data_IF_953135986999
#
_entry.id   IF_953135986999
#
_cell.length_a   1.000
_cell.length_b   1.000
_cell.length_c   1.000
_cell.angle_alpha   90.00
_cell.angle_beta   90.00
_cell.angle_gamma   90.00
#
_symmetry.space_group_name_H-M   'P 1'
#
loop_
_entity.id
_entity.type
_entity.pdbx_description
1 polymer ?
#
# COMPACT_ATOMS: atom_id res chain seq x y z
N UNK A 1 -6.21 -10.37 -19.02
CA UNK A 1 -6.11 -9.67 -20.58
C UNK A 1 -7.44 -8.90 -20.53
N UNK A 2 -6.64 -7.54 -20.83
CA UNK A 2 -7.35 -6.30 -21.09
C UNK A 2 -8.50 -6.05 -22.41
N UNK A 3 -9.27 -5.80 -22.27
CA UNK A 3 -9.94 -5.04 -23.67
C UNK A 3 -10.14 -3.65 -23.16
N UNK A 4 -9.83 -3.18 -24.33
CA UNK A 4 -10.41 -1.80 -24.74
C UNK A 4 -11.19 -1.49 -25.74
N UNK A 5 -12.67 -1.16 -25.40
CA UNK A 5 -13.80 -1.06 -26.13
C UNK A 5 -13.40 0.61 -27.09
N UNK A 6 -13.98 -0.05 -28.48
CA UNK A 6 -13.56 1.53 -29.43
C UNK A 6 -13.89 3.00 -29.07
N UNK A 7 -14.15 3.39 -27.77
CA UNK A 7 -14.27 4.35 -27.08
C UNK A 7 -12.90 4.75 -26.39
N UNK A 8 -11.74 4.19 -27.10
CA UNK A 8 -9.91 3.86 -25.96
C UNK A 8 -9.53 5.33 -25.59
N UNK A 9 -10.36 6.08 -26.53
CA UNK A 9 -9.42 7.55 -25.84
C UNK A 9 -9.86 8.04 -24.61
N UNK A 10 -11.05 7.52 -23.69
CA UNK A 10 -11.54 7.83 -22.31
C UNK A 10 -11.24 6.16 -21.88
N UNK A 11 -10.87 5.37 -22.45
CA UNK A 11 -10.54 3.88 -21.36
C UNK A 11 -9.22 4.01 -21.07
N UNK A 12 -8.81 4.16 -22.36
CA UNK A 12 -7.11 4.19 -22.02
C UNK A 12 -6.54 4.84 -21.18
N UNK A 13 -6.90 5.49 -20.65
CA UNK A 13 -5.55 5.94 -19.49
C UNK A 13 -6.19 5.73 -18.28
N UNK A 14 -7.37 5.23 -17.81
CA UNK A 14 -8.09 4.11 -16.72
C UNK A 14 -7.03 2.97 -16.71
N UNK A 15 -7.23 2.33 -18.08
CA UNK A 15 -6.48 0.93 -17.85
C UNK A 15 -5.02 0.82 -17.68
N UNK A 16 -4.04 1.86 -18.37
CA UNK A 16 -3.01 2.34 -17.58
C UNK A 16 -2.67 2.82 -16.51
N UNK A 17 -3.63 3.44 -15.52
CA UNK A 17 -3.32 3.66 -14.38
C UNK A 17 -3.83 2.71 -13.69
N UNK A 18 -4.85 1.54 -14.06
CA UNK A 18 -5.07 0.68 -12.87
C UNK A 18 -4.11 -0.53 -13.18
N UNK A 19 -3.43 -0.83 -14.64
CA UNK A 19 -2.00 -1.63 -14.47
C UNK A 19 -0.91 -1.12 -13.60
N UNK A 20 -1.48 -0.22 -13.67
CA UNK A 20 0.46 0.86 -13.06
C UNK A 20 0.21 0.46 -11.48
N UNK A 21 -1.39 0.44 -10.81
CA UNK A 21 -1.94 0.72 -9.47
C UNK A 21 -1.91 -0.74 -8.89
N UNK A 22 -2.07 -1.94 -9.97
CA UNK A 22 -2.22 -3.08 -9.56
C UNK A 22 -0.66 -3.67 -9.80
N UNK A 23 0.49 -2.99 -9.93
CA UNK A 23 1.81 -3.06 -9.48
C UNK A 23 2.50 -4.01 -10.78
N UNK A 24 1.64 -3.99 -12.10
CA UNK A 24 2.53 -4.46 -13.17
C UNK A 24 3.77 -3.69 -13.24
N UNK A 25 4.62 -4.26 -13.93
CA UNK A 25 6.22 -3.77 -14.49
C UNK A 25 5.60 -3.04 -15.85
N UNK A 26 4.43 -3.53 -16.63
CA UNK A 26 4.34 -2.79 -17.20
C UNK A 26 3.33 -2.94 -18.13
N UNK A 27 2.43 -1.86 -19.17
CA UNK A 27 1.67 -3.16 -20.30
C UNK A 27 2.08 -2.98 -21.25
N UNK A 28 1.31 -4.36 -21.91
CA UNK A 28 1.76 -4.60 -23.26
C UNK A 28 -0.04 -4.29 -24.32
N UNK A 29 0.44 -3.57 -25.47
CA UNK A 29 -0.78 -3.16 -26.22
C UNK A 29 -0.41 -3.19 -28.18
N UNK A 30 -1.18 -4.38 -28.28
CA UNK A 30 -1.10 -5.05 -29.66
C UNK A 30 -1.81 -3.86 -30.65
N UNK A 31 -0.74 -3.40 -31.31
CA UNK A 31 -1.17 -2.78 -32.32
C UNK A 31 -0.70 -3.68 -33.94
N UNK A 32 -2.11 -4.67 -34.20
CA UNK A 32 -1.83 -5.27 -35.33
C UNK A 32 -3.72 -5.22 -36.00
N UNK A 33 -3.62 -4.86 -37.30
CA UNK A 33 -4.90 -4.66 -37.93
C UNK A 33 -4.99 -6.29 -38.58
N UNK A 34 -6.18 -7.05 -39.08
CA UNK A 34 -6.49 -8.36 -39.07
C UNK A 34 -5.73 -8.05 -40.73
N UNK A 35 -5.77 -7.25 -41.62
CA UNK A 35 -5.34 -6.98 -42.65
C UNK A 35 -3.60 -7.21 -42.75
N UNK A 36 -3.23 -6.88 -41.69
CA UNK A 36 -1.49 -6.70 -41.89
C UNK A 36 -0.93 -7.83 -41.23
N UNK A 37 -1.69 -8.21 -40.23
CA UNK A 37 -0.82 -9.40 -39.35
C UNK A 37 -2.00 -10.58 -39.00
N UNK A 38 -2.77 -10.71 -40.38
CA UNK A 38 -3.36 -11.96 -40.24
C UNK A 38 -2.99 -13.63 -38.80
N UNK A 39 -1.51 -13.81 -39.22
CA UNK A 39 -0.82 -15.02 -38.27
C UNK A 39 -0.83 -14.19 -36.53
N UNK A 40 -0.52 -13.00 -36.68
CA UNK A 40 -1.21 -12.32 -35.22
C UNK A 40 -1.44 -12.62 -34.51
N UNK A 41 -3.11 -12.52 -35.16
CA UNK A 41 -4.53 -12.37 -34.73
C UNK A 41 -5.07 -13.70 -34.36
N UNK A 42 -4.56 -14.86 -35.49
CA UNK A 42 -4.34 -16.24 -35.34
C UNK A 42 -4.27 -16.57 -33.90
N UNK A 43 -2.50 -16.07 -33.85
CA UNK A 43 -1.93 -16.63 -32.64
C UNK A 43 -2.46 -16.16 -31.23
N UNK A 44 -3.16 -15.25 -31.70
CA UNK A 44 -3.22 -14.64 -30.00
C UNK A 44 -4.78 -15.07 -29.70
N UNK A 45 -5.52 -15.30 -30.36
CA UNK A 45 -7.24 -15.70 -30.60
C UNK A 45 -6.69 -17.45 -29.84
N UNK A 46 -5.84 -18.47 -30.37
CA UNK A 46 -5.65 -19.63 -30.48
C UNK A 46 -4.94 -20.01 -29.03
N UNK A 47 -3.70 -18.87 -28.46
CA UNK A 47 -2.15 -18.90 -27.74
C UNK A 47 -2.72 -18.01 -26.22
N UNK A 48 -4.17 -17.52 -26.37
CA UNK A 48 -3.82 -16.26 -25.41
C UNK A 48 -3.77 -17.00 -23.86
N UNK A 49 -4.00 -17.99 -23.55
CA UNK A 49 -3.23 -18.88 -22.44
C UNK A 49 -1.86 -18.79 -22.15
N UNK A 50 -1.68 -18.88 -23.07
CA UNK A 50 0.12 -19.28 -23.22
C UNK A 50 0.83 -17.70 -22.99
N UNK A 51 0.32 -16.75 -24.16
CA UNK A 51 0.59 -15.57 -23.67
C UNK A 51 0.54 -14.76 -22.29
N UNK A 52 -0.60 -14.90 -21.74
CA UNK A 52 -0.72 -15.04 -20.22
C UNK A 52 -0.09 -15.80 -19.03
N UNK A 53 0.59 -16.82 -19.48
CA UNK A 53 1.23 -18.06 -18.74
C UNK A 53 2.54 -17.11 -18.59
N UNK A 54 3.31 -16.51 -19.98
CA UNK A 54 3.99 -16.30 -19.69
C UNK A 54 4.70 -15.00 -19.28
N UNK A 55 3.61 -14.03 -19.50
CA UNK A 55 3.44 -12.54 -19.29
C UNK A 55 3.13 -12.79 -18.01
N UNK A 56 2.65 -13.51 -16.89
CA UNK A 56 1.74 -13.54 -15.96
C UNK A 56 1.11 -12.60 -15.52
N UNK A 57 1.33 -12.22 -13.74
CA UNK A 57 1.01 -11.14 -12.93
C UNK A 57 1.93 -10.02 -13.20
N UNK A 58 2.36 -9.39 -14.06
CA UNK A 58 3.78 -8.33 -14.23
C UNK A 58 3.63 -7.86 -15.62
N UNK A 59 3.29 -8.62 -16.57
CA UNK A 59 2.39 -7.54 -18.01
C UNK A 59 1.38 -7.69 -17.97
N UNK A 60 0.86 -6.39 -18.12
CA UNK A 60 -0.50 -6.66 -18.62
C UNK A 60 -0.86 -7.06 -20.41
N UNK A 61 -1.80 -7.52 -20.95
CA UNK A 61 -1.77 -7.59 -22.01
C UNK A 61 -3.03 -6.79 -22.55
N UNK A 62 -3.30 -6.13 -23.20
CA UNK A 62 -4.25 -5.27 -23.61
C UNK A 62 -4.25 -5.81 -25.47
N UNK A 63 -5.53 -5.72 -25.87
CA UNK A 63 -6.00 -6.21 -26.83
C UNK A 63 -7.02 -5.63 -27.16
N UNK A 64 -7.29 -4.58 -28.01
CA UNK A 64 -8.03 -3.65 -28.68
C UNK A 64 -9.30 -4.43 -28.96
N UNK A 65 -10.73 -4.49 -28.31
CA UNK A 65 -11.79 -5.09 -28.08
C UNK A 65 -12.79 -4.21 -29.20
N UNK A 66 -13.36 -4.81 -30.42
CA UNK A 66 -13.92 -4.13 -31.61
C UNK A 66 -15.65 -4.20 -31.27
N UNK A 67 -15.83 -4.08 -29.36
CA UNK A 67 -16.93 -3.77 -29.31
C UNK A 67 -17.95 -2.54 -30.22
N UNK A 68 -18.88 -2.94 -30.41
CA UNK A 68 -19.34 -2.20 -31.54
C UNK A 68 -19.55 -0.93 -30.97
N UNK A 69 -19.38 0.17 -32.36
CA UNK A 69 -20.43 1.77 -32.24
C UNK A 69 -22.04 0.64 -32.21
N UNK A 70 -22.41 1.86 -31.40
CA UNK A 70 -23.92 1.57 -31.50
C UNK A 70 -24.41 1.63 -32.34
N UNK A 71 -25.01 0.32 -32.73
CA UNK A 71 -25.98 0.12 -33.97
C UNK A 71 -26.81 1.67 -34.14
N UNK A 72 -26.33 2.35 -35.02
CA UNK A 72 -27.28 3.74 -34.90
C UNK A 72 -28.93 3.24 -35.52
N UNK A 73 -29.30 2.09 -36.31
CA UNK A 73 -30.80 2.03 -36.79
C UNK A 73 -31.38 0.97 -35.92
N UNK A 74 -30.47 0.46 -34.89
CA UNK A 74 -31.61 -0.44 -33.62
C UNK A 74 -31.86 1.09 -32.46
N UNK A 75 -33.03 1.25 -31.95
CA UNK A 75 -33.49 2.45 -31.56
C UNK A 75 -32.77 1.77 -29.44
N UNK A 76 -32.49 3.54 -29.24
CA UNK A 76 -31.60 3.71 -28.52
C UNK A 76 -31.88 2.60 -27.26
N UNK A 77 -31.30 1.69 -26.78
CA UNK A 77 -31.74 0.97 -25.76
C UNK A 77 -30.41 1.09 -24.75
N UNK A 78 -29.44 1.92 -24.65
CA UNK A 78 -28.85 2.80 -23.99
C UNK A 78 -27.71 3.94 -24.61
N UNK A 79 -28.86 5.05 -24.70
CA UNK A 79 -28.65 6.44 -23.97
C UNK A 79 -28.07 6.80 -23.41
N UNK A 80 -26.45 6.58 -23.09
CA UNK A 80 -26.06 6.89 -21.52
C UNK A 80 -26.95 8.61 -21.84
N UNK A 81 -28.02 8.71 -20.70
CA UNK A 81 -28.25 9.84 -20.28
C UNK A 81 -27.21 10.53 -19.44
N UNK A 82 -26.75 11.84 -20.23
CA UNK A 82 -25.54 12.66 -19.42
C UNK A 82 -26.62 12.75 -17.56
N UNK A 83 -26.02 11.67 -16.29
CA UNK A 83 -26.14 11.79 -15.18
C UNK A 83 -25.35 12.76 -14.92
N UNK A 84 -25.30 13.44 -13.69
CA UNK A 84 -24.37 14.40 -12.96
C UNK A 84 -22.92 13.34 -12.93
N UNK A 85 -23.37 11.54 -12.78
CA UNK A 85 -22.22 11.22 -12.09
C UNK A 85 -21.25 10.95 -13.67
N UNK A 86 -22.05 10.46 -14.85
CA UNK A 86 -21.45 10.56 -15.92
C UNK A 86 -20.14 11.75 -16.09
N UNK A 87 -21.09 13.01 -16.05
CA UNK A 87 -20.23 14.44 -15.66
C UNK A 87 -19.36 14.41 -15.25
N UNK A 88 -19.62 13.95 -14.14
CA UNK A 88 -18.28 13.57 -13.11
C UNK A 88 -16.87 12.76 -13.71
N UNK A 89 -16.69 11.82 -14.54
CA UNK A 89 -16.15 11.07 -14.77
C UNK A 89 -15.49 11.59 -15.95
N UNK A 90 -16.12 12.34 -17.23
CA UNK A 90 -15.98 12.85 -18.24
C UNK A 90 -14.72 14.27 -17.74
N UNK A 91 -15.03 15.15 -16.82
CA UNK A 91 -14.41 16.29 -16.16
C UNK A 91 -12.71 15.73 -15.51
N UNK A 92 -12.86 14.42 -15.42
CA UNK A 92 -11.57 14.06 -14.07
C UNK A 92 -10.57 13.70 -14.97
N UNK A 93 -9.53 14.87 -14.62
CA UNK A 93 -7.85 14.89 -14.26
C UNK A 93 -7.21 13.34 -14.50
N UNK A 94 -6.07 13.80 -15.14
CA UNK A 94 -5.23 12.48 -14.57
C UNK A 94 -4.51 12.81 -13.23
N UNK A 95 -4.50 14.16 -12.84
CA UNK A 95 -4.43 14.21 -11.18
C UNK A 95 -5.03 14.03 -10.29
N UNK A 96 -6.69 14.28 -10.76
CA UNK A 96 -7.59 13.74 -9.53
C UNK A 96 -8.02 12.22 -9.45
N UNK A 97 -6.81 11.67 -10.52
CA UNK A 97 -7.40 9.99 -10.07
C UNK A 97 -6.71 9.83 -8.36
N UNK A 98 -5.52 10.68 -8.30
CA UNK A 98 -4.80 10.14 -7.36
C UNK A 98 -4.63 9.53 -6.39
N UNK A 99 -6.06 9.81 -5.86
CA UNK A 99 -6.62 9.48 -3.89
C UNK A 99 -7.34 8.30 -4.37
N UNK A 100 -7.88 7.26 -5.92
CA UNK A 100 -8.64 6.87 -5.59
C UNK A 100 -8.44 5.68 -5.08
N UNK A 101 -8.00 4.76 -3.65
CA UNK A 101 -7.81 3.75 -3.28
C UNK A 101 -8.53 2.64 -3.80
N UNK A 102 -9.29 2.78 -4.86
CA UNK A 102 -10.11 1.24 -5.53
C UNK A 102 -10.51 1.22 -6.90
N UNK A 103 -9.47 1.36 -7.76
CA UNK A 103 -9.98 1.73 -9.40
C UNK A 103 -10.43 0.21 -9.19
N UNK A 104 -11.19 -0.25 -9.36
CA UNK A 104 -12.31 -1.11 -9.62
C UNK A 104 -12.88 -0.27 -10.90
N UNK A 105 -12.40 -0.19 -11.87
CA UNK A 105 -13.30 -0.13 -13.18
C UNK A 105 -14.42 -1.35 -13.35
N UNK A 106 -15.62 -0.90 -12.78
CA UNK A 106 -16.83 -1.52 -12.96
C UNK A 106 -17.48 -1.11 -13.80
N UNK A 107 -18.00 -1.22 -14.95
CA UNK A 107 -18.85 0.11 -16.23
C UNK A 107 -20.47 -0.10 -15.58
N UNK A 108 -21.32 0.94 -15.35
CA UNK A 108 -22.18 1.38 -14.41
C UNK A 108 -22.87 0.53 -13.81
N UNK A 109 -23.80 0.99 -12.70
CA UNK A 109 -24.41 0.30 -12.14
C UNK A 109 -25.27 -1.03 -11.52
N UNK A 110 -24.90 -1.28 -10.17
CA UNK A 110 -25.34 -2.65 -9.91
C UNK A 110 -26.48 -3.34 -10.34
N UNK A 111 -26.63 -3.65 -11.54
CA UNK A 111 -27.68 -4.52 -11.58
C UNK A 111 -27.18 -4.99 -13.13
N UNK A 112 -26.88 -5.69 -13.75
CA UNK A 112 -26.55 -6.41 -15.11
C UNK A 112 -27.28 -7.66 -14.84
N UNK A 113 -28.68 -7.25 -14.90
CA UNK A 113 -29.84 -8.62 -15.39
C UNK A 113 -30.08 -8.31 -16.84
N UNK A 114 -29.29 -8.26 -17.89
CA UNK A 114 -29.37 -9.05 -19.60
C UNK A 114 -28.99 -10.11 -19.04
N UNK A 115 -30.60 -10.73 -19.62
CA UNK A 115 -30.46 -12.16 -20.40
C UNK A 115 -28.94 -12.37 -21.47
N UNK A 116 -28.19 -12.64 -21.27
CA UNK A 116 -27.20 -13.05 -22.41
C UNK A 116 -28.01 -13.78 -23.18
N UNK A 117 -28.33 -12.61 -24.63
CA UNK A 117 -28.97 -13.06 -25.81
C UNK A 117 -27.76 -13.27 -26.70
N UNK A 118 -27.78 -14.87 -27.17
CA UNK A 118 -26.33 -14.83 -28.20
C UNK A 118 -27.11 -14.51 -29.64
N UNK A 119 -26.25 -13.82 -29.93
CA UNK A 119 -26.11 -12.47 -31.59
C UNK A 119 -25.63 -13.33 -32.33
N UNK A 120 -25.77 -13.24 -33.75
CA UNK A 120 -25.55 -14.18 -34.32
C UNK A 120 -23.82 -13.52 -34.90
N UNK A 121 -22.90 -13.86 -35.05
CA UNK A 121 -21.71 -13.32 -35.45
C UNK A 121 -21.74 -12.46 -36.36
N UNK A 122 -21.36 -11.24 -36.39
CA UNK A 122 -21.36 -9.81 -36.76
C UNK A 122 -20.64 -10.49 -38.59
N UNK A 123 -21.06 -9.94 -39.95
CA UNK A 123 -20.37 -10.65 -40.87
C UNK A 123 -18.61 -10.12 -40.84
N UNK A 124 -17.59 -11.25 -41.34
CA UNK A 124 -16.47 -10.89 -41.27
C UNK A 124 -15.59 -9.54 -41.61
N UNK A 125 -16.19 -8.98 -42.66
CA UNK A 125 -15.65 -7.37 -43.18
C UNK A 125 -15.91 -6.43 -42.18
N UNK A 126 -16.88 -6.53 -41.35
CA UNK A 126 -17.46 -5.84 -40.22
C UNK A 126 -16.50 -5.77 -38.89
N UNK A 127 -16.26 -7.13 -38.71
CA UNK A 127 -15.26 -7.12 -37.59
C UNK A 127 -14.07 -7.14 -37.96
N UNK A 128 -13.51 -7.12 -38.97
CA UNK A 128 -12.11 -6.95 -39.47
C UNK A 128 -12.54 -5.24 -39.46
N UNK A 129 -13.34 -4.15 -39.60
CA UNK A 129 -13.26 -3.46 -39.53
C UNK A 129 -13.43 -2.24 -38.35
N UNK A 130 -13.89 -3.06 -37.43
CA UNK A 130 -14.13 -2.78 -36.12
C UNK A 130 -12.85 -2.96 -35.13
N UNK A 131 -12.28 -3.92 -35.59
CA UNK A 131 -10.52 -4.34 -35.17
C UNK A 131 -9.84 -2.81 -35.61
N UNK A 132 -9.53 -2.98 -37.05
CA UNK A 132 -9.27 -2.35 -37.63
C UNK A 132 -9.11 -0.77 -37.02
N UNK A 133 -10.53 -0.16 -36.86
CA UNK A 133 -10.69 1.18 -36.01
C UNK A 133 -10.51 1.05 -34.84
N UNK A 134 -10.61 0.09 -33.95
CA UNK A 134 -9.84 -0.05 -32.62
C UNK A 134 -8.59 -0.16 -32.29
N UNK A 135 -8.01 -0.38 -33.34
CA UNK A 135 -6.05 -0.73 -33.14
C UNK A 135 -5.73 0.98 -33.87
N UNK A 136 -6.54 1.56 -34.68
CA UNK A 136 -6.41 2.91 -34.93
C UNK A 136 -6.08 3.56 -33.81
N UNK A 137 -7.70 3.89 -33.19
CA UNK A 137 -7.95 4.88 -31.98
C UNK A 137 -6.86 4.45 -31.04
N UNK A 138 -6.35 3.06 -30.91
CA UNK A 138 -5.08 3.29 -29.88
C UNK A 138 -3.94 3.37 -30.20
N UNK A 139 -3.58 3.31 -31.52
CA UNK A 139 -2.39 3.75 -32.18
C UNK A 139 -1.84 5.56 -31.53
N UNK A 140 -3.32 5.73 -32.51
CA UNK A 140 -3.66 7.43 -32.01
C UNK A 140 -3.29 7.75 -30.51
N UNK A 141 -4.16 7.09 -29.77
CA UNK A 141 -4.21 7.40 -28.45
C UNK A 141 -2.65 7.88 -28.04
N UNK A 142 -1.81 6.94 -28.78
CA UNK A 142 -0.18 6.88 -28.04
C UNK A 142 0.68 7.62 -29.02
N UNK A 143 0.14 8.00 -30.13
CA UNK A 143 0.79 8.54 -30.98
C UNK A 143 1.65 8.39 -31.96
N UNK A 144 1.13 6.82 -32.23
CA UNK A 144 1.98 5.79 -32.84
C UNK A 144 1.26 6.25 -34.49
N UNK A 145 2.04 6.14 -35.43
CA UNK A 145 1.39 6.61 -37.10
C UNK A 145 1.05 5.08 -37.66
N UNK A 146 0.20 5.32 -38.29
CA UNK A 146 0.02 3.96 -39.29
C UNK A 146 1.40 3.04 -39.65
N UNK A 147 2.03 4.28 -40.30
CA UNK A 147 3.36 3.86 -41.00
C UNK A 147 4.66 2.43 -40.20
N UNK A 148 3.78 2.86 -39.13
CA UNK A 148 4.84 2.02 -38.19
C UNK A 148 3.79 0.80 -37.35
N UNK A 149 2.58 0.10 -38.03
CA UNK A 149 1.78 -0.81 -37.98
C UNK A 149 2.41 -1.94 -39.07
N UNK A 150 2.48 -3.36 -38.82
CA UNK A 150 2.06 -4.05 -37.35
C UNK A 150 3.10 -3.84 -35.79
N UNK A 151 2.42 -3.54 -35.07
CA UNK A 151 3.45 -3.19 -33.59
C UNK A 151 3.01 -3.43 -32.38
N UNK A 152 4.65 -3.52 -31.84
CA UNK A 152 3.43 -4.39 -29.78
C UNK A 152 4.15 -2.92 -29.03
N UNK A 153 3.33 -2.07 -28.39
CA UNK A 153 3.72 -1.17 -27.64
C UNK A 153 3.98 -1.78 -26.50
N UNK A 154 4.72 -1.71 -25.65
CA UNK A 154 4.97 -1.46 -23.93
C UNK A 154 5.03 -0.38 -23.50
N UNK A 155 4.58 0.25 -22.69
CA UNK A 155 4.13 1.01 -21.85
C UNK A 155 4.80 0.28 -20.22
N UNK A 156 6.37 0.78 -19.60
CA UNK A 156 7.09 0.44 -18.83
C UNK A 156 6.91 1.56 -17.89
N UNK A 157 6.18 0.64 -16.72
CA UNK A 157 5.60 1.85 -15.66
C UNK A 157 6.71 2.26 -14.51
N UNK A 158 7.47 1.78 -14.53
CA UNK A 158 8.67 1.92 -13.81
C UNK A 158 9.98 2.61 -14.27
N UNK A 159 9.82 3.17 -15.54
CA UNK A 159 11.27 3.77 -16.29
C UNK A 159 10.54 4.90 -17.14
N UNK A 160 11.07 5.54 -17.21
CA UNK A 160 11.14 7.09 -18.13
C UNK A 160 11.10 6.45 -19.90
N UNK A 161 10.65 5.10 -20.07
CA UNK A 161 11.10 4.57 -21.38
C UNK A 161 10.62 3.73 -21.79
N UNK A 162 8.97 3.70 -22.89
CA UNK A 162 8.46 3.09 -23.21
C UNK A 162 8.95 1.99 -24.58
N UNK A 163 8.77 1.28 -25.25
CA UNK A 163 9.34 0.47 -26.18
C UNK A 163 7.59 0.21 -27.34
N UNK A 164 8.22 0.54 -28.24
CA UNK A 164 7.49 0.27 -29.60
C UNK A 164 8.23 -0.75 -30.36
N UNK A 165 7.80 -2.07 -30.47
CA UNK A 165 8.34 -2.55 -31.72
C UNK A 165 7.72 -3.21 -32.82
N UNK A 166 8.30 -2.87 -33.70
CA UNK A 166 7.72 -3.00 -35.13
C UNK A 166 7.81 -4.60 -35.43
N UNK A 167 6.81 -5.20 -35.87
CA UNK A 167 6.65 -6.68 -35.82
C UNK A 167 6.70 -6.67 -37.16
N UNK A 168 7.22 -8.14 -37.94
CA UNK A 168 7.20 -8.83 -38.99
C UNK A 168 5.95 -9.62 -39.34
N UNK A 169 5.54 -9.94 -40.30
CA UNK A 169 4.65 -10.80 -40.49
C UNK A 169 4.51 -12.36 -39.47
N UNK A 170 5.97 -12.73 -40.15
CA UNK A 170 6.48 -14.06 -39.26
C UNK A 170 6.85 -14.13 -37.71
N UNK A 171 6.41 -12.58 -37.51
CA UNK A 171 7.20 -12.69 -35.67
C UNK A 171 5.43 -13.52 -35.03
N UNK A 172 6.65 -14.21 -33.76
CA UNK A 172 5.47 -15.00 -32.59
C UNK A 172 5.51 -14.13 -31.44
N UNK A 173 4.04 -13.52 -31.59
CA UNK A 173 4.18 -12.83 -29.74
C UNK A 173 4.38 -13.70 -28.72
N UNK A 174 4.29 -14.81 -28.76
CA UNK A 174 4.42 -16.06 -27.68
C UNK A 174 6.35 -15.73 -27.65
N UNK A 175 6.47 -15.79 -28.89
CA UNK A 175 8.03 -16.05 -28.44
C UNK A 175 8.67 -14.49 -28.04
N UNK A 176 8.36 -13.40 -28.46
CA UNK A 176 8.55 -12.36 -28.28
C UNK A 176 8.37 -12.08 -26.55
N UNK A 177 7.01 -12.31 -26.29
CA UNK A 177 6.91 -12.48 -24.45
C UNK A 177 7.79 -13.34 -23.70
N UNK A 178 8.00 -14.55 -24.43
CA UNK A 178 8.27 -15.42 -23.40
C UNK A 178 9.53 -15.11 -23.27
N UNK A 179 11.05 -14.37 -24.69
CA UNK A 179 11.79 -13.81 -24.23
C UNK A 179 12.06 -12.66 -23.34
N UNK A 180 11.02 -11.63 -23.65
CA UNK A 180 10.83 -10.18 -22.46
C UNK A 180 10.86 -11.10 -21.12
N UNK A 181 9.78 -12.13 -20.79
CA UNK A 181 9.90 -12.48 -19.39
C UNK A 181 11.16 -13.71 -18.93
N UNK A 182 11.60 -14.24 -19.95
CA UNK A 182 12.92 -14.64 -19.33
C UNK A 182 14.18 -13.58 -19.24
N UNK A 183 13.55 -12.13 -18.94
CA UNK A 183 14.63 -11.36 -19.23
C UNK A 183 14.99 -11.09 -17.26
N UNK A 184 16.29 -10.72 -16.75
CA UNK A 184 16.78 -10.84 -15.32
C UNK A 184 15.73 -9.53 -14.43
N UNK A 185 15.25 -8.63 -15.05
CA UNK A 185 14.22 -7.57 -14.97
C UNK A 185 13.22 -7.87 -14.48
N UNK A 186 12.78 -9.43 -15.04
CA UNK A 186 11.25 -10.33 -14.37
C UNK A 186 11.38 -10.79 -13.22
N UNK A 187 12.38 -10.94 -12.84
CA UNK A 187 12.70 -11.94 -11.17
C UNK A 187 11.44 -11.52 -9.86
N UNK A 188 11.27 -12.77 -9.79
CA UNK A 188 10.40 -12.68 -8.40
C UNK A 188 10.91 -11.49 -7.37
N UNK A 189 12.43 -11.73 -7.13
CA UNK A 189 12.98 -11.00 -6.40
C UNK A 189 12.82 -9.81 -6.36
N UNK A 190 12.52 -9.16 -7.95
CA UNK A 190 12.53 -7.38 -7.77
C UNK A 190 10.99 -7.08 -7.38
N UNK A 191 9.83 -7.51 -7.41
CA UNK A 191 8.42 -7.32 -6.81
C UNK A 191 8.94 -6.99 -5.60
N UNK A 192 9.47 -8.36 -4.84
CA UNK A 192 10.59 -7.93 -3.36
C UNK A 192 10.33 -7.03 -2.89
N UNK A 193 11.87 -6.79 -3.61
CA UNK A 193 12.37 -6.08 -3.54
C UNK A 193 11.78 -3.90 -3.78
N UNK A 194 10.78 -4.13 -4.60
CA UNK A 194 9.97 -3.05 -4.82
C UNK A 194 9.12 -2.90 -4.02
N UNK A 195 8.47 -3.78 -2.85
CA UNK A 195 7.71 -3.75 -1.74
C UNK A 195 8.58 -3.10 -0.64
N UNK A 196 9.80 -3.89 -0.72
CA UNK A 196 10.34 -3.53 0.37
C UNK A 196 10.80 -1.74 0.13
N UNK A 197 11.23 -1.64 -1.17
CA UNK A 197 11.68 -0.26 -0.94
C UNK A 197 10.24 1.05 -0.37
N UNK A 198 8.83 0.55 -1.11
CA UNK A 198 8.28 1.04 -0.37
C UNK A 198 7.59 1.43 1.00
N UNK A 199 8.02 0.12 1.86
CA UNK A 199 7.68 -0.44 3.07
C UNK A 199 9.48 0.31 3.84
N UNK A 200 10.68 0.27 3.68
CA UNK A 200 11.55 0.95 4.06
C UNK A 200 11.54 2.53 3.91
N UNK A 201 10.42 3.18 2.73
CA UNK A 201 10.55 4.55 2.17
C UNK A 201 9.75 5.08 3.64
N UNK A 202 8.58 3.97 3.83
CA UNK A 202 7.79 4.72 4.83
C UNK A 202 7.89 4.64 6.24
N UNK A 203 8.98 3.69 6.26
CA UNK A 203 9.08 3.44 7.89
C UNK A 203 10.32 4.90 7.96
N UNK A 204 11.61 4.76 7.25
CA UNK A 204 12.16 6.64 7.27
C UNK A 204 11.66 7.55 8.00
N UNK A 205 10.24 7.74 6.43
CA UNK A 205 9.33 8.73 6.75
C UNK A 205 9.00 9.04 7.75
N UNK A 206 8.28 7.84 8.80
CA UNK A 206 7.71 7.95 9.74
C UNK A 206 8.22 7.94 11.41
N UNK A 207 9.63 7.43 11.15
CA UNK A 207 10.54 7.11 11.71
C UNK A 207 10.69 8.59 12.81
N UNK A 208 10.73 8.34 14.32
CA UNK A 208 11.15 9.78 15.20
C UNK A 208 12.36 10.19 15.21
N UNK A 209 11.94 11.40 14.33
CA UNK A 209 13.21 12.67 14.45
C UNK A 209 13.88 12.67 15.48
N UNK A 210 12.34 13.15 16.72
CA UNK A 210 13.08 13.98 18.02
C UNK A 210 12.78 12.74 18.57
N UNK A 211 13.16 12.61 19.84
CA UNK A 211 13.23 11.75 21.30
C UNK A 211 11.74 12.40 22.09
N UNK A 212 11.43 11.93 21.82
CA UNK A 212 9.86 12.35 23.21
C UNK A 212 10.13 11.92 24.75
N UNK A 213 11.21 12.50 24.84
CA UNK A 213 11.04 12.49 26.87
C UNK A 213 9.57 12.11 27.25
N UNK A 214 9.92 11.19 28.60
CA UNK A 214 9.09 10.44 29.18
C UNK A 214 8.37 11.13 30.20
N UNK A 215 7.35 10.97 30.91
CA UNK A 215 7.01 11.63 31.95
C UNK A 215 7.28 10.52 32.87
N UNK A 216 7.79 10.93 33.88
CA UNK A 216 7.93 9.92 35.12
C UNK A 216 7.23 10.07 36.80
N UNK A 217 6.36 9.65 37.48
CA UNK A 217 5.66 9.68 38.20
C UNK A 217 6.91 9.47 39.26
N UNK A 218 7.80 10.60 39.84
CA UNK A 218 8.32 10.12 40.98
C UNK A 218 7.92 10.63 42.24
N UNK A 219 8.14 9.87 43.28
CA UNK A 219 7.85 10.31 44.83
C UNK A 219 9.11 11.49 45.30
N UNK A 220 8.87 11.95 46.13
CA UNK A 220 9.65 13.48 46.88
C UNK A 220 10.68 12.88 47.99
N UNK A 221 11.95 12.66 47.09
CA UNK A 221 13.32 11.99 47.58
C UNK A 221 13.09 12.30 49.07
N UNK A 222 12.67 13.23 50.08
CA UNK A 222 12.81 13.23 51.71
C UNK A 222 11.54 14.14 51.65
N UNK A 223 10.58 13.66 52.17
CA UNK A 223 9.65 13.66 52.43
C UNK A 223 9.50 14.29 53.96
N UNK A 224 8.83 15.03 54.38
CA UNK A 224 9.20 15.50 56.03
C UNK A 224 8.48 14.16 56.77
N UNK A 225 9.32 14.07 57.81
CA UNK A 225 8.62 12.76 58.91
C UNK A 225 8.76 13.36 60.18
N UNK A 226 9.04 14.63 60.68
CA UNK A 226 9.02 14.73 61.85
C UNK A 226 7.97 16.01 62.28
N UNK A 227 7.37 16.60 63.20
CA UNK A 227 6.18 17.54 63.56
C UNK A 227 7.38 18.62 63.20
N UNK A 228 8.34 19.22 63.06
CA UNK A 228 8.95 20.44 62.68
C UNK A 228 9.01 20.64 61.45
N UNK A 229 9.59 19.70 60.65
CA UNK A 229 9.74 19.59 59.36
C UNK A 229 8.22 19.11 58.69
N UNK A 230 6.96 18.63 59.07
CA UNK A 230 5.56 18.96 59.10
C UNK A 230 5.09 20.15 59.17
N UNK A 231 5.69 20.63 59.76
CA UNK A 231 5.15 22.08 60.22
C UNK A 231 5.57 23.22 59.24
N UNK A 232 6.73 22.90 58.59
CA UNK A 232 6.88 23.78 57.75
C UNK A 232 6.03 23.46 55.94
N UNK A 233 5.17 22.68 55.89
CA UNK A 233 3.85 22.34 55.20
C UNK A 233 3.03 22.79 55.75
N UNK A 234 2.25 24.15 54.79
CA UNK A 234 1.49 25.42 55.00
C UNK A 234 0.27 24.62 55.39
N UNK A 235 -0.56 23.52 54.41
CA UNK A 235 -1.54 22.73 54.91
C UNK A 235 -1.51 21.94 56.37
N UNK A 236 -0.47 21.26 56.58
CA UNK A 236 -0.40 20.77 58.02
C UNK A 236 -0.38 21.95 58.90
N UNK A 237 0.64 22.83 58.83
CA UNK A 237 0.33 23.77 60.04
C UNK A 237 -1.13 24.27 60.23
N UNK A 238 -1.82 25.09 59.32
CA UNK A 238 -3.28 25.48 59.03
C UNK A 238 -4.37 24.60 59.93
N UNK A 239 -4.28 23.25 59.79
CA UNK A 239 -4.68 21.71 60.38
C UNK A 239 -4.83 22.02 61.63
N UNK A 240 -3.21 22.24 62.03
CA UNK A 240 -2.59 22.15 63.40
C UNK A 240 -3.16 23.05 64.23
N UNK A 241 -3.13 24.72 63.95
CA UNK A 241 -3.63 25.60 64.34
C UNK A 241 -5.09 25.73 64.22
N UNK A 242 -5.61 25.45 63.09
CA UNK A 242 -7.30 25.36 63.23
C UNK A 242 -7.53 23.98 64.35
N UNK A 243 -7.04 23.07 64.62
CA UNK A 243 -7.71 21.60 65.55
C UNK A 243 -7.11 23.01 67.12
N UNK A 244 -6.11 23.45 67.51
CA UNK A 244 -5.90 24.05 69.09
C UNK A 244 -6.99 25.04 69.07
N UNK A 245 -7.24 26.16 68.04
CA UNK A 245 -8.71 26.53 68.24
C UNK A 245 -9.90 25.71 68.61
N UNK A 246 -9.68 24.90 67.50
CA UNK A 246 -11.43 24.22 68.09
C UNK A 246 -11.39 23.36 69.73
N UNK A 247 -10.22 23.00 70.10
CA UNK A 247 -10.51 22.60 71.56
C UNK A 247 -10.14 23.78 72.76
N UNK A 248 -9.77 25.30 72.25
CA UNK A 248 -10.42 25.86 73.17
C UNK A 248 -11.95 26.71 72.97
N UNK A 249 -12.72 26.11 71.99
CA UNK A 249 -14.17 26.38 71.64
C UNK A 249 -14.77 25.30 72.73
N UNK A 250 -14.01 24.26 72.79
CA UNK A 250 -15.06 23.09 73.58
C UNK A 250 -14.19 22.85 75.20
N UNK A 251 -13.56 23.47 75.40
CA UNK A 251 -12.84 23.65 76.58
C UNK A 251 -14.40 23.39 78.31
N UNK A 252 -15.22 24.24 77.90
CA UNK A 252 -16.59 24.14 78.58
C UNK A 252 -17.02 22.89 79.02
N UNK A 253 -16.79 21.79 77.77
CA UNK A 253 -17.59 20.86 78.00
C UNK A 253 -16.56 19.81 78.83
N UNK A 254 -15.53 19.60 78.89
CA UNK A 254 -14.82 18.64 79.84
C UNK A 254 -12.88 20.06 79.85
N UNK A 255 -12.78 20.09 80.60
CA UNK A 255 -11.47 21.57 81.34
C UNK A 255 -9.96 20.44 81.10
N UNK A 256 -10.55 19.37 81.76
CA UNK A 256 -9.30 18.43 82.32
C UNK A 256 -8.66 17.63 80.82
N UNK A 257 -10.10 16.95 80.09
CA UNK A 257 -9.61 16.49 78.75
C UNK A 257 -9.00 17.74 77.86
N UNK A 258 -9.17 18.82 78.20
CA UNK A 258 -8.95 19.72 76.92
C UNK A 258 -7.51 20.39 77.69
N UNK A 259 -7.06 19.95 78.78
CA UNK A 259 -6.06 20.80 78.84
C UNK A 259 -5.08 19.17 79.23
N UNK A 260 -5.13 18.31 78.81
CA UNK A 260 -4.25 17.21 79.12
C UNK A 260 -4.18 16.93 77.43
N UNK A 261 -4.75 17.45 76.54
CA UNK A 261 -5.15 17.20 74.92
C UNK A 261 -4.04 18.44 74.51
N UNK A 262 -3.86 19.62 74.75
CA UNK A 262 -3.58 20.98 74.31
C UNK A 262 -2.00 20.72 74.88
N UNK A 263 -1.85 20.09 76.08
CA UNK A 263 -0.61 19.68 76.53
C UNK A 263 0.11 18.88 75.73
N UNK A 264 -0.52 17.49 75.66
CA UNK A 264 -0.20 16.30 74.55
C UNK A 264 0.24 16.99 72.84
N UNK A 265 -0.70 17.74 72.82
CA UNK A 265 -0.23 18.26 71.22
C UNK A 265 1.16 19.11 71.45
N UNK A 266 0.89 19.97 72.28
CA UNK A 266 2.04 21.15 72.22
C UNK A 266 3.24 20.05 72.55
N UNK A 267 3.10 18.82 73.12
CA UNK A 267 4.42 18.32 73.43
C UNK A 267 4.92 17.76 72.42
N UNK A 268 3.96 17.01 71.46
CA UNK A 268 4.75 16.31 70.21
C UNK A 268 5.27 17.49 69.12
N UNK A 269 4.81 18.98 68.91
CA UNK A 269 5.71 19.58 68.27
C UNK A 269 6.87 20.15 69.43
N UNK A 270 6.63 19.99 70.59
CA UNK A 270 8.42 20.43 71.47
C UNK A 270 9.42 19.54 71.29
N UNK A 271 9.08 18.13 70.97
CA UNK A 271 9.74 16.70 71.17
C UNK A 271 10.07 16.71 69.45
N UNK A 272 9.48 17.66 68.70
CA UNK A 272 9.83 17.12 67.22
C UNK A 272 9.57 15.83 66.79
N UNK A 273 8.30 15.42 67.11
CA UNK A 273 7.67 13.93 67.32
C UNK A 273 7.82 13.49 66.26
N UNK A 274 7.96 11.99 65.64
CA UNK A 274 7.97 11.13 64.63
C UNK A 274 6.24 11.14 64.03
N UNK A 275 5.87 11.45 62.72
CA UNK A 275 4.87 11.64 62.20
C UNK A 275 3.91 9.90 62.63
N UNK A 276 4.40 9.19 62.88
CA UNK A 276 3.80 8.07 63.66
C UNK A 276 3.36 8.36 64.98
N UNK A 277 3.91 8.82 65.63
CA UNK A 277 3.92 9.10 66.86
C UNK A 277 2.85 10.23 66.86
N UNK A 278 2.58 11.07 66.32
CA UNK A 278 1.60 12.19 66.31
C UNK A 278 0.14 11.88 65.41
N UNK A 279 0.64 10.50 64.46
CA UNK A 279 -0.65 9.76 64.71
C UNK A 279 -1.22 9.21 65.32
N UNK A 280 -0.47 8.17 66.34
CA UNK A 280 -0.93 7.67 67.33
C UNK A 280 -1.91 8.15 68.67
N UNK A 281 -0.97 9.51 68.73
CA UNK A 281 -1.49 10.58 69.65
C UNK A 281 -2.64 11.53 69.18
N UNK A 282 -2.93 11.27 68.24
CA UNK A 282 -4.31 12.06 67.15
C UNK A 282 -4.93 11.15 67.80
N UNK A 283 -4.79 9.53 67.34
CA UNK A 283 -6.19 8.55 66.97
C UNK A 283 -6.62 8.54 68.18
N UNK A 284 -5.85 8.22 69.67
CA UNK A 284 -6.52 7.96 70.98
C UNK A 284 -7.03 9.05 71.27
N UNK A 285 -6.77 10.91 71.16
CA UNK A 285 -7.86 11.75 70.90
C UNK A 285 -9.37 11.73 70.28
N UNK A 286 -9.31 11.34 69.14
CA UNK A 286 -10.37 10.93 68.05
C UNK A 286 -11.10 9.89 68.67
N UNK A 287 -10.74 8.91 69.35
CA UNK A 287 -11.37 7.99 69.86
C UNK A 287 -11.98 8.33 71.38
N UNK A 288 -11.09 9.02 72.20
CA UNK A 288 -11.90 9.79 73.68
C UNK A 288 -13.07 10.63 73.26
N UNK A 289 -12.58 11.28 72.21
CA UNK A 289 -13.75 12.54 71.92
C UNK A 289 -15.18 11.43 71.22
N UNK A 290 -15.04 10.62 70.74
CA UNK A 290 -16.06 9.63 70.16
C UNK A 290 -16.76 8.30 71.26
N UNK A 291 -16.34 8.02 72.50
CA UNK A 291 -16.62 7.33 73.01
C UNK A 291 -17.27 7.70 74.77
N UNK A 292 -16.83 9.95 74.24
CA UNK A 292 -17.66 10.69 75.05
C UNK A 292 -18.64 10.41 75.44
N UNK A 293 -19.40 10.62 76.57
CA UNK A 293 -21.17 10.56 76.30
C UNK A 293 -21.57 11.59 76.14
N UNK A 294 -21.10 12.91 76.42
CA UNK A 294 -21.14 13.94 76.12
C UNK A 294 -20.87 15.07 74.54
N UNK A 295 -20.43 13.49 73.04
CA UNK A 295 -19.60 13.85 72.01
C UNK A 295 -20.11 15.06 71.36
N UNK A 296 -21.34 14.85 71.32
CA UNK A 296 -22.73 15.95 70.65
C UNK A 296 -22.05 17.69 71.06
N UNK A 297 -21.52 18.07 72.56
CA UNK A 297 -21.06 19.08 72.75
C UNK A 297 -19.94 19.59 72.41
N UNK A 298 -19.01 18.09 71.89
CA UNK A 298 -17.66 18.32 71.49
C UNK A 298 -17.59 18.89 69.92
N UNK A 299 -18.30 19.47 69.65
CA UNK A 299 -18.49 20.28 67.93
C UNK A 299 -17.77 19.77 67.08
N UNK A 300 -18.28 17.92 66.45
CA UNK A 300 -16.72 17.51 65.71
C UNK A 300 -15.55 17.26 66.25
N UNK A 301 -14.83 17.39 67.26
CA UNK A 301 -13.33 17.41 67.31
C UNK A 301 -12.91 16.73 66.74
N UNK A 302 -13.78 15.50 66.81
CA UNK A 302 -13.13 13.96 66.24
C UNK A 302 -12.98 13.90 64.61
N UNK A 303 -13.61 14.41 64.09
CA UNK A 303 -13.60 15.32 62.63
C UNK A 303 -12.40 16.27 62.58
N UNK A 304 -12.29 17.32 63.47
CA UNK A 304 -11.14 18.26 63.11
C UNK A 304 -9.88 17.50 63.05
N UNK A 305 -9.28 16.35 64.12
CA UNK A 305 -8.23 15.59 64.41
C UNK A 305 -8.34 14.65 63.41
N UNK A 306 -8.96 13.82 62.77
CA UNK A 306 -8.96 13.66 61.50
C UNK A 306 -8.79 14.42 60.10
N UNK A 307 -8.78 15.20 60.40
CA UNK A 307 -8.03 15.93 59.26
C UNK A 307 -6.97 16.45 59.12
N UNK A 308 -6.18 16.90 60.86
CA UNK A 308 -4.80 17.01 60.93
C UNK A 308 -4.13 15.62 60.62
N UNK A 309 -4.69 14.58 60.90
CA UNK A 309 -4.41 13.37 60.96
C UNK A 309 -3.89 12.90 59.07
N UNK A 310 -5.14 13.64 58.39
CA UNK A 310 -4.42 13.20 56.95
C UNK A 310 -3.88 14.16 56.34
N UNK A 311 -3.57 15.51 56.84
CA UNK A 311 -2.90 16.10 56.34
C UNK A 311 -1.47 16.02 56.54
N UNK A 312 -1.16 15.61 58.08
CA UNK A 312 0.08 14.83 58.24
C UNK A 312 0.55 13.59 57.59
N UNK A 313 -0.11 12.52 57.00
CA UNK A 313 -0.19 11.63 56.31
C UNK A 313 -0.04 12.41 54.60
N UNK A 314 -0.68 12.83 53.95
CA UNK A 314 -0.46 13.45 53.03
C UNK A 314 0.95 14.43 52.52
N UNK A 315 1.42 14.96 54.11
CA UNK A 315 2.55 15.36 53.58
C UNK A 315 3.96 14.75 54.11
N UNK A 316 3.88 13.73 54.31
CA UNK A 316 4.75 12.48 54.90
C UNK A 316 4.61 11.72 53.55
N UNK A 317 3.58 10.99 53.02
CA UNK A 317 3.82 10.54 51.66
C UNK A 317 2.76 10.92 50.81
N UNK A 318 3.58 12.78 50.06
CA UNK A 318 3.50 13.07 49.43
C UNK A 318 3.16 12.33 48.36
N UNK A 319 1.76 12.70 47.11
CA UNK A 319 1.79 11.81 45.83
C UNK A 319 2.50 12.16 44.74
N UNK A 320 3.39 11.04 44.32
CA UNK A 320 4.11 11.14 43.20
C UNK A 320 3.95 12.41 42.02
N UNK A 321 4.61 12.97 42.10
CA UNK A 321 4.38 14.32 40.90
C UNK A 321 4.64 13.91 39.43
N UNK A 322 4.14 14.20 38.59
CA UNK A 322 4.94 13.86 36.99
C UNK A 322 5.81 14.87 36.68
N UNK A 323 7.13 14.24 36.17
CA UNK A 323 8.05 14.95 36.22
C UNK A 323 8.71 14.74 34.71
N UNK A 324 8.65 15.20 34.30
CA UNK A 324 9.45 15.49 32.12
C UNK A 324 11.12 14.63 32.52
N UNK A 325 11.14 13.64 31.77
CA UNK A 325 12.52 13.23 31.63
C UNK A 325 13.39 13.09 30.52
N UNK A 326 14.08 14.00 29.59
CA UNK A 326 14.38 14.05 28.76
C UNK A 326 14.97 12.83 28.33
N UNK A 327 15.20 13.15 26.82
CA UNK A 327 15.85 11.10 26.16
C UNK A 327 17.61 11.51 26.51
N UNK A 328 17.66 10.30 26.90
CA UNK A 328 19.22 10.12 27.61
C UNK A 328 20.07 9.96 26.20
N UNK A 329 21.38 10.23 26.33
CA UNK A 329 22.71 10.28 25.32
C UNK A 329 22.29 9.25 24.17
N UNK A 330 22.24 7.91 25.10
CA UNK A 330 22.41 6.48 24.53
C UNK A 330 21.00 6.17 23.93
N UNK A 331 19.88 6.57 24.98
CA UNK A 331 18.51 6.51 23.69
C UNK A 331 18.60 7.01 22.58
N UNK A 332 19.28 8.32 22.63
CA UNK A 332 19.76 9.43 21.56
C UNK A 332 20.40 9.03 20.41
N UNK A 333 21.73 7.70 20.43
CA UNK A 333 22.42 7.17 20.58
C UNK A 333 22.00 5.89 19.46
N UNK A 334 21.17 5.40 20.05
CA UNK A 334 20.32 3.91 19.41
C UNK A 334 19.18 4.56 18.48
N UNK A 335 18.42 5.64 18.77
CA UNK A 335 17.57 6.04 17.80
C UNK A 335 17.82 6.11 16.66
N UNK A 336 19.26 6.93 16.88
CA UNK A 336 19.91 7.82 15.65
C UNK A 336 20.93 6.57 14.61
N UNK A 337 20.93 4.95 15.87
CA UNK A 337 21.37 4.26 14.65
C UNK A 337 20.32 3.53 14.00
N UNK A 338 19.20 3.22 14.74
CA UNK A 338 18.07 2.80 13.93
C UNK A 338 17.69 3.55 12.53
N UNK A 339 17.80 4.05 12.79
CA UNK A 339 17.36 5.47 11.42
C UNK A 339 18.63 5.35 10.46
N UNK A 340 19.75 5.09 11.24
CA UNK A 340 20.77 5.33 9.91
C UNK A 340 20.72 3.72 9.39
N UNK A 341 20.47 2.78 10.29
CA UNK A 341 20.12 1.14 9.52
C UNK A 341 19.35 0.97 8.46
N UNK A 342 17.89 1.65 8.51
CA UNK A 342 16.73 1.80 8.03
C UNK A 342 17.10 2.37 6.65
N UNK A 343 17.95 3.55 6.86
CA UNK A 343 18.43 4.28 5.50
C UNK A 343 19.46 3.74 4.67
N UNK A 344 20.38 2.65 5.18
CA UNK A 344 21.42 1.90 4.69
C UNK A 344 20.70 0.61 4.07
N UNK A 345 20.00 0.54 4.27
CA UNK A 345 18.94 -1.12 3.84
C UNK A 345 18.01 -0.38 2.55
N UNK A 346 17.48 0.97 3.05
CA UNK A 346 16.70 1.48 1.48
C UNK A 346 17.37 1.31 0.26
N UNK A 347 18.89 2.51 0.83
CA UNK A 347 19.92 2.88 0.03
C UNK A 347 20.47 1.37 -0.88
N UNK A 348 20.69 0.24 0.10
CA UNK A 348 21.04 -1.02 -0.60
C UNK A 348 19.75 -1.64 -1.79
N UNK A 349 18.57 -1.65 -1.23
CA UNK A 349 17.33 -2.21 -2.38
C UNK A 349 17.10 -1.07 -3.22
N UNK A 350 17.57 -0.01 -3.75
CA UNK A 350 17.81 1.33 -4.53
C UNK A 350 18.93 0.50 -5.23
N UNK A 351 19.82 0.67 -4.84
CA UNK A 351 20.95 -0.24 -5.33
C UNK A 351 21.04 -1.35 -6.44
N UNK A 352 20.09 -2.29 -5.82
CA UNK A 352 19.61 -3.39 -6.15
C UNK A 352 18.63 -3.28 -7.83
N UNK A 353 17.51 -2.50 -7.19
CA UNK A 353 16.45 -2.39 -8.70
C UNK A 353 17.35 -1.39 -9.21
N UNK A 354 18.21 -0.11 -9.33
CA UNK A 354 19.19 0.36 -10.42
C UNK A 354 20.04 -0.45 -11.14
N UNK A 355 20.71 -1.43 -10.71
CA UNK A 355 21.54 -2.48 -11.13
C UNK A 355 21.45 -3.69 -12.49
N UNK A 356 19.51 -3.92 -11.94
CA UNK A 356 18.66 -4.43 -12.95
C UNK A 356 18.49 -4.02 -14.07
N UNK A 357 18.81 -4.50 -15.86
CA UNK A 357 18.06 -4.13 -16.58
C UNK A 357 16.54 -4.06 -16.89
N UNK A 358 16.01 -2.82 -16.79
CA UNK A 358 14.40 -2.95 -16.80
C UNK A 358 13.87 -3.55 -18.12
N UNK A 359 12.65 -3.25 -17.59
CA UNK A 359 11.74 -3.89 -18.87
C UNK A 359 12.25 -3.41 -20.46
N UNK A 360 12.56 -1.99 -19.91
CA UNK A 360 12.45 -1.39 -21.58
C UNK A 360 14.14 -1.89 -21.99
N UNK A 361 14.58 -2.18 -21.55
CA UNK A 361 16.13 -3.05 -22.06
C UNK A 361 15.82 -4.21 -22.45
N UNK A 362 14.80 -4.78 -21.50
CA UNK A 362 14.06 -6.35 -21.91
C UNK A 362 13.46 -6.13 -23.30
N UNK A 363 12.89 -5.36 -23.26
CA UNK A 363 12.13 -5.35 -24.54
C UNK A 363 13.28 -5.21 -25.96
N UNK A 364 14.05 -4.13 -25.53
CA UNK A 364 15.06 -4.33 -27.06
C UNK A 364 15.87 -5.67 -26.96
N UNK A 365 16.16 -6.10 -26.14
CA UNK A 365 16.79 -7.34 -26.37
C UNK A 365 16.32 -8.54 -26.96
N UNK A 366 14.57 -8.67 -26.28
CA UNK A 366 13.94 -9.59 -26.57
C UNK A 366 13.52 -9.36 -28.38
N UNK A 367 12.94 -7.67 -28.67
CA UNK A 367 13.16 -7.61 -30.09
C UNK A 367 14.47 -7.81 -31.08
N UNK A 368 15.46 -7.54 -30.92
CA UNK A 368 16.31 -7.98 -31.60
C UNK A 368 16.60 -9.66 -31.35
N UNK A 369 16.40 -10.29 -30.66
CA UNK A 369 17.16 -11.88 -30.54
C UNK A 369 15.90 -12.49 -31.28
N UNK A 370 14.66 -12.03 -31.60
CA UNK A 370 13.42 -12.58 -32.81
C UNK A 370 13.63 -11.68 -34.02
N UNK A 371 13.49 -10.28 -33.74
CA UNK A 371 13.46 -9.69 -35.07
C UNK A 371 14.88 -9.43 -36.20
N UNK A 372 16.40 -10.15 -35.73
CA UNK A 372 17.16 -10.34 -36.17
C UNK A 372 18.05 -8.42 -36.27
N UNK A 373 18.70 -8.12 -36.46
CA UNK A 373 19.37 -6.66 -36.25
C UNK A 373 18.13 -5.59 -36.31
N UNK A 374 17.89 -5.09 -35.24
CA UNK A 374 17.14 -4.01 -35.14
C UNK A 374 17.88 -2.39 -34.89
N UNK A 375 17.22 -1.47 -35.24
CA UNK A 375 17.55 -0.09 -35.38
C UNK A 375 16.82 0.66 -34.10
N UNK A 376 17.27 1.22 -32.90
CA UNK A 376 16.83 1.71 -31.94
C UNK A 376 16.47 3.80 -32.05
N UNK A 377 15.68 3.68 -32.45
CA UNK A 377 14.97 5.86 -32.48
C UNK A 377 13.93 5.83 -31.25
N UNK A 378 14.02 7.25 -31.52
CA UNK A 378 13.27 7.82 -30.17
C UNK A 378 12.29 8.57 -31.26
N UNK A 379 10.79 8.69 -30.60
CA UNK A 379 9.86 9.14 -31.98
C UNK A 379 9.92 10.69 -31.34
N UNK A 380 9.94 11.30 -32.31
CA UNK A 380 10.04 12.70 -32.62
C UNK A 380 8.79 13.32 -31.67
N UNK A 381 8.86 14.62 -31.14
CA UNK A 381 7.88 15.47 -30.57
C UNK A 381 6.87 16.16 -31.92
N UNK A 382 7.40 15.87 -32.99
CA UNK A 382 6.76 16.84 -34.36
C UNK A 382 5.75 15.66 -34.48
N UNK A 383 6.03 14.27 -34.35
CA UNK A 383 4.86 13.50 -34.73
C UNK A 383 3.63 13.62 -34.11
N UNK A 384 4.07 14.15 -32.69
CA UNK A 384 3.30 14.19 -31.56
C UNK A 384 2.51 15.13 -31.21
N UNK A 385 2.85 16.05 -31.95
CA UNK A 385 2.17 17.85 -31.85
C UNK A 385 0.99 18.05 -32.08
N UNK A 386 0.28 17.75 -33.06
CA UNK A 386 -1.39 17.77 -33.03
C UNK A 386 -2.56 17.37 -31.77
N UNK A 387 -1.92 17.02 -30.90
CA UNK A 387 -3.25 15.93 -30.12
C UNK A 387 -2.73 16.51 -28.33
N UNK A 388 -3.25 17.51 -27.73
CA UNK A 388 -2.60 17.96 -26.38
C UNK A 388 -3.06 17.10 -25.45
N UNK A 389 -3.34 15.66 -25.44
CA UNK A 389 -4.34 15.07 -24.19
C UNK A 389 -3.07 13.84 -24.53
N UNK A 390 -3.05 13.25 -23.41
CA UNK A 390 -3.11 11.33 -23.16
C UNK A 390 -2.27 11.17 -22.62
N UNK A 391 -0.63 10.94 -23.18
CA UNK A 391 0.72 9.97 -23.32
C UNK A 391 1.61 10.98 -23.83
N UNK A 392 2.59 11.02 -23.03
CA UNK A 392 4.06 11.77 -23.77
C UNK A 392 5.06 10.46 -24.76
N UNK A 393 4.48 11.05 -25.76
CA UNK A 393 5.43 10.50 -26.93
C UNK A 393 6.66 9.98 -26.65
N UNK A 394 7.37 11.33 -26.42
CA UNK A 394 8.58 11.37 -26.29
C UNK A 394 9.47 10.49 -25.31
N UNK A 395 8.63 9.87 -24.76
CA UNK A 395 9.39 8.71 -24.11
C UNK A 395 9.06 7.64 -24.34
N UNK A 396 8.60 7.26 -25.72
CA UNK A 396 8.85 6.05 -26.71
C UNK A 396 9.77 5.72 -27.53
N UNK A 397 10.51 4.75 -27.80
CA UNK A 397 11.86 4.20 -27.95
C UNK A 397 10.96 3.03 -28.96
N UNK A 398 11.24 3.33 -31.06
CA UNK A 398 10.77 2.40 -31.66
C UNK A 398 11.73 1.66 -31.97
N UNK A 399 11.90 0.50 -32.00
CA UNK A 399 12.64 -1.21 -32.42
C UNK A 399 11.95 -1.54 -33.91
N UNK A 400 12.99 -1.15 -34.43
CA UNK A 400 12.20 -1.15 -35.77
C UNK A 400 13.89 -2.16 -36.34
N UNK A 401 12.96 -3.51 -37.38
CA UNK A 401 13.92 -4.39 -38.07
C UNK A 401 14.72 -3.45 -39.41
N UNK A 402 15.59 -4.09 -39.36
CA UNK A 402 16.77 -3.16 -40.59
C UNK A 402 17.34 -4.26 -41.20
N UNK A 403 17.08 -5.43 -40.98
CA UNK A 403 17.91 -6.55 -41.86
C UNK A 403 16.53 -7.77 -42.81
N UNK A 404 17.15 -8.68 -43.57
CA UNK A 404 16.03 -9.68 -44.06
C UNK A 404 15.25 -10.51 -42.45
N UNK A 405 14.16 -11.49 -42.61
CA UNK A 405 14.00 -12.06 -41.38
C UNK A 405 15.20 -12.74 -41.46
N UNK A 406 15.04 -12.92 -40.15
CA UNK A 406 15.90 -14.20 -39.74
C UNK A 406 15.45 -15.63 -40.86
N UNK A 407 16.37 -16.12 -41.29
CA UNK A 407 16.53 -17.37 -41.76
C UNK A 407 15.80 -18.39 -41.22
N UNK A 408 14.36 -19.19 -41.12
CA UNK A 408 14.01 -20.01 -40.82
C UNK A 408 15.05 -20.76 -40.17
N UNK A 409 15.63 -21.44 -39.00
CA UNK A 409 16.27 -22.70 -39.38
C UNK A 409 15.63 -23.81 -39.35
N UNK A 410 15.87 -24.28 -41.22
CA UNK A 410 14.88 -25.03 -41.77
C UNK A 410 14.42 -26.28 -40.72
N UNK A 411 13.41 -27.00 -40.96
CA UNK A 411 13.45 -28.44 -39.83
C UNK A 411 13.55 -28.88 -41.62
N UNK A 412 14.73 -29.73 -42.66
CA UNK A 412 14.58 -30.17 -43.31
C UNK A 412 14.19 -31.38 -43.13
N UNK A 413 12.49 -31.67 -43.54
CA UNK A 413 12.05 -32.57 -43.75
C UNK A 413 11.22 -32.80 -45.41
N UNK A 414 11.12 -33.42 -45.86
CA UNK A 414 10.68 -33.75 -47.29
C UNK A 414 9.21 -33.66 -47.19
N UNK A 415 8.72 -32.53 -48.15
CA UNK A 415 7.09 -32.90 -48.73
C UNK A 415 6.49 -33.42 -48.83
N UNK A 416 5.54 -33.87 -47.70
CA UNK A 416 4.32 -34.65 -48.34
C UNK A 416 2.99 -33.80 -48.36
N UNK A 417 2.19 -33.27 -49.20
CA UNK A 417 1.52 -32.99 -49.58
C UNK A 417 0.28 -32.57 -48.52
N UNK A 418 0.07 -31.56 -48.42
CA UNK A 418 -1.50 -31.36 -47.40
C UNK A 418 -1.49 -31.34 -46.10
N UNK A 419 -0.27 -30.57 -45.18
CA UNK A 419 -0.82 -30.03 -43.84
C UNK A 419 -0.28 -28.62 -43.35
N UNK A 420 -1.51 -28.35 -43.35
CA UNK A 420 -1.32 -26.65 -42.64
C UNK A 420 -0.31 -26.81 -41.69
N UNK A 421 0.58 -26.30 -41.86
CA UNK A 421 1.85 -25.76 -41.09
C UNK A 421 1.28 -25.22 -39.48
N UNK A 422 1.20 -26.34 -38.53
CA UNK A 422 1.13 -26.37 -37.65
C UNK A 422 2.29 -25.89 -36.76
N UNK A 423 2.77 -24.54 -35.87
CA UNK A 423 3.80 -24.66 -34.89
C UNK A 423 3.61 -26.35 -34.13
N UNK A 424 4.10 -26.87 -34.38
CA UNK A 424 4.74 -28.18 -33.92
C UNK A 424 4.99 -27.19 -31.88
N UNK A 425 4.24 -27.14 -31.49
CA UNK A 425 4.44 -26.80 -30.03
C UNK A 425 4.34 -28.28 -29.06
N UNK A 426 5.69 -28.52 -28.92
CA UNK A 426 5.78 -30.21 -27.92
C UNK A 426 5.19 -29.79 -26.89
N UNK A 427 3.78 -29.70 -26.19
CA UNK A 427 3.32 -29.71 -24.97
C UNK A 427 3.54 -30.64 -24.82
N UNK A 428 4.81 -30.84 -23.61
CA UNK A 428 4.30 -32.32 -22.66
C UNK A 428 4.18 -31.30 -21.39
N UNK A 429 2.71 -31.27 -21.26
CA UNK A 429 2.09 -30.81 -20.01
C UNK A 429 0.62 -31.23 -20.24
N UNK A 430 0.11 -32.22 -19.85
CA UNK A 430 -1.41 -32.51 -19.68
C UNK A 430 -2.09 -31.32 -18.84
N UNK A 431 -3.14 -31.07 -19.63
CA UNK A 431 -3.92 -29.56 -19.17
C UNK A 431 -5.14 -30.15 -18.56
N UNK A 432 -5.66 -31.06 -17.84
CA UNK A 432 -6.30 -31.61 -17.59
C UNK A 432 -7.36 -30.22 -17.15
N UNK A 433 -8.65 -29.94 -17.26
CA UNK A 433 -9.50 -28.78 -17.57
C UNK A 433 -10.65 -28.41 -18.96
N UNK A 434 -11.76 -28.10 -18.98
CA UNK A 434 -12.73 -27.81 -20.18
C UNK A 434 -11.53 -27.01 -21.15
N UNK A 435 -11.39 -27.19 -22.19
CA UNK A 435 -10.88 -26.04 -23.05
C UNK A 435 -12.42 -25.31 -24.28
N UNK A 436 -12.49 -24.63 -23.63
CA UNK A 436 -13.55 -23.64 -24.43
C UNK A 436 -13.22 -22.92 -25.56
N UNK A 437 -13.65 -24.02 -26.85
CA UNK A 437 -12.79 -23.32 -27.83
C UNK A 437 -13.31 -22.17 -28.15
N UNK A 438 -12.55 -21.09 -28.64
CA UNK A 438 -12.79 -19.50 -29.06
C UNK A 438 -13.64 -19.05 -30.22
N UNK A 439 -14.78 -20.39 -30.14
CA UNK A 439 -16.23 -19.41 -31.31
C UNK A 439 -17.20 -18.54 -30.72
N UNK A 440 -16.83 -18.29 -29.44
CA UNK A 440 -17.45 -17.38 -28.66
C UNK A 440 -16.84 -16.16 -27.86
N UNK A 441 -16.15 -15.56 -27.91
CA UNK A 441 -15.46 -14.13 -27.67
C UNK A 441 -16.43 -12.38 -27.90
N UNK A 442 -18.04 -13.26 -27.68
CA UNK A 442 -19.06 -11.92 -27.17
C UNK A 442 -18.88 -12.46 -25.75
N UNK A 443 -18.95 -13.31 -24.85
CA UNK A 443 -19.35 -13.04 -23.31
C UNK A 443 -18.09 -13.63 -22.26
N UNK A 444 -16.54 -13.75 -22.76
CA UNK A 444 -15.97 -14.09 -21.75
C UNK A 444 -15.60 -12.53 -21.01
N UNK A 445 -15.91 -12.77 -19.72
CA UNK A 445 -15.33 -11.97 -18.70
C UNK A 445 -13.90 -11.55 -18.03
N UNK A 446 -13.56 -11.20 -17.87
CA UNK A 446 -12.77 -10.80 -16.89
C UNK A 446 -12.23 -11.35 -15.83
N UNK A 447 -11.50 -12.26 -15.43
CA UNK A 447 -11.50 -12.50 -13.97
C UNK A 447 -10.24 -12.04 -13.29
N UNK A 448 -10.30 -11.11 -12.65
CA UNK A 448 -10.11 -10.35 -11.57
C UNK A 448 -9.56 -11.11 -10.49
N UNK A 449 -8.45 -12.32 -10.80
CA UNK A 449 -7.93 -12.23 -9.51
C UNK A 449 -7.26 -11.82 -8.53
N UNK A 450 -7.91 -11.50 -7.28
CA UNK A 450 -7.27 -10.89 -6.19
C UNK A 450 -6.10 -11.35 -6.09
N UNK A 451 -4.83 -11.02 -5.66
CA UNK A 451 -3.73 -11.30 -5.17
C UNK A 451 -4.18 -11.70 -3.51
N UNK A 452 -3.94 -13.03 -3.69
CA UNK A 452 -4.26 -13.79 -1.96
C UNK A 452 -3.63 -13.19 -1.16
N UNK A 453 -3.90 -12.60 -0.59
CA UNK A 453 -3.89 -12.11 0.75
C UNK A 453 -2.59 -12.90 1.22
N UNK A 454 -1.38 -12.54 1.36
CA UNK A 454 -0.31 -13.43 1.71
C UNK A 454 -0.37 -13.86 3.33
N UNK A 455 -0.68 -15.06 3.38
CA UNK A 455 -0.34 -15.21 4.75
C UNK A 455 0.97 -15.36 5.08
N UNK A 456 1.01 -14.65 6.53
CA UNK A 456 2.43 -14.51 6.72
C UNK A 456 3.69 -15.53 6.67
N UNK A 457 3.06 -17.09 6.38
CA UNK A 457 4.02 -17.51 6.43
C UNK A 457 4.78 -18.00 4.74
N UNK A 458 3.93 -17.10 3.52
CA UNK A 458 4.35 -17.67 2.09
C UNK A 458 5.73 -17.33 1.79
N UNK A 459 6.11 -15.71 2.14
CA UNK A 459 7.91 -15.54 2.04
C UNK A 459 8.37 -16.48 2.75
N UNK A 460 8.13 -17.54 4.31
CA UNK A 460 8.90 -17.76 4.90
C UNK A 460 9.37 -19.29 4.00
N UNK A 461 8.35 -19.88 3.89
CA UNK A 461 8.13 -21.08 2.86
C UNK A 461 8.42 -21.30 1.67
N UNK A 462 9.23 -19.96 1.01
CA UNK A 462 9.91 -20.19 -0.43
C UNK A 462 11.31 -19.94 0.54
N UNK A 463 11.44 -19.43 0.60
CA UNK A 463 13.13 -18.90 1.94
C UNK A 463 13.72 -20.51 2.27
N UNK A 464 12.66 -21.23 2.83
CA UNK A 464 12.90 -22.06 3.42
C UNK A 464 13.23 -23.60 2.05
N UNK A 465 12.75 -23.25 1.26
CA UNK A 465 12.67 -24.01 -0.11
C UNK A 465 13.56 -24.07 -0.79
N UNK A 466 14.64 -22.59 -0.57
CA UNK A 466 15.74 -22.17 -1.26
C UNK A 466 17.24 -22.38 -0.12
N UNK A 467 16.52 -22.76 1.11
CA UNK A 467 17.29 -22.76 2.19
C UNK A 467 17.82 -24.25 2.05
N UNK A 468 17.00 -24.87 2.06
CA UNK A 468 16.76 -26.67 1.74
C UNK A 468 17.18 -27.83 0.85
N UNK A 469 17.56 -26.40 -0.26
CA UNK A 469 18.08 -27.21 -1.73
C UNK A 469 19.96 -26.56 -2.01
N UNK A 470 19.94 -25.65 -0.86
CA UNK A 470 21.32 -25.41 -0.62
C UNK A 470 22.03 -26.31 0.79
N UNK A 471 21.38 -26.94 1.37
CA UNK A 471 21.71 -28.07 2.19
C UNK A 471 21.74 -29.00 1.15
N UNK A 472 21.50 -29.70 0.36
CA UNK A 472 21.78 -30.88 -0.22
C UNK A 472 22.95 -30.65 -1.48
N UNK A 473 23.53 -29.85 -1.44
CA UNK A 473 24.99 -29.88 -2.11
C UNK A 473 26.28 -29.40 -1.66
N UNK A 474 26.19 -29.47 -0.35
CA UNK A 474 27.22 -29.80 0.72
C UNK A 474 27.28 -31.23 1.08
#
# INVERSE_FOLDING_TARGET
MWKAPVNAREALPYIVNAARRDGYLGLMVILARTAEARTLHEELSRDWTSIHDVTGHRIAVLCPDPHFVDDPEEEPYYTAVETPTSRFWTNLTLDDCVDFKHTRVLIPDGAWRGVPVPRPPYPEDVQQAAWTEAVSRCAEFFGIGESRLPAVLVVCFQERTDVLIQLRPATSLYKLCKRIASHPGYSPEYDFRLRERARLTRLVERFPRYGLGRHEWRKADDPPTSMARLLDVDAVRKQIDGLRHHMTLVEHVDPEAHRAWSESLAELIRTDAAEQTAQARLSEIARAVREHPRKADWRRLDQKVRKVQRALRKAADPPAELHYVPESQDERAEREARLAALQAELTQTERWLDSRPGLAKACRKAAQDELAPCAVESLKRSEYISLRRGYSAERIQVVRPTGPPPASKGSDMPTGAGVTAGTDNDLSGTVHGPAVQAGHMGDVHVHVHRPRRPSGTDGLAWLHRIWARRGRRD
#
